data_IF_956869133989
#
_entry.id   IF_956869133989
#
_cell.length_a   1.000
_cell.length_b   1.000
_cell.length_c   1.000
_cell.angle_alpha   90.00
_cell.angle_beta   90.00
_cell.angle_gamma   90.00
#
_symmetry.space_group_name_H-M   'P 1'
#
loop_
_entity.id
_entity.type
_entity.pdbx_description
1 polymer ?
#
# COMPACT_ATOMS: atom_id res chain seq x y z
N UNK A 1 25.66 -1.79 15.67
CA UNK A 1 25.44 0.37 16.10
C UNK A 1 25.49 0.64 14.71
N UNK A 2 26.32 0.89 13.91
CA UNK A 2 26.41 1.43 12.65
C UNK A 2 24.93 1.26 11.74
N UNK A 3 24.21 0.12 11.59
CA UNK A 3 22.63 0.25 11.14
C UNK A 3 22.02 0.61 11.26
N UNK A 4 21.44 1.58 12.71
CA UNK A 4 20.96 1.79 13.55
C UNK A 4 21.24 3.31 13.31
N UNK A 5 22.64 3.73 13.48
CA UNK A 5 23.20 5.07 13.00
C UNK A 5 22.23 5.59 11.73
N UNK A 6 23.07 4.48 10.82
CA UNK A 6 22.70 5.07 9.29
C UNK A 6 21.10 5.25 8.99
N UNK A 7 20.31 4.65 9.82
CA UNK A 7 18.90 4.80 9.69
C UNK A 7 18.55 3.57 8.69
N UNK A 8 19.37 2.30 8.44
CA UNK A 8 19.08 1.71 7.62
C UNK A 8 18.12 0.32 8.44
N UNK A 9 17.31 0.48 7.50
CA UNK A 9 16.04 -0.59 7.88
C UNK A 9 16.51 -2.20 7.84
N UNK A 10 16.38 -2.66 8.40
CA UNK A 10 16.65 -3.85 8.27
C UNK A 10 15.48 -4.97 8.46
N UNK A 11 15.02 -5.52 7.11
CA UNK A 11 13.63 -6.55 7.27
C UNK A 11 14.23 -7.88 7.68
N UNK A 12 13.59 -8.75 8.41
CA UNK A 12 13.96 -10.15 7.75
C UNK A 12 12.43 -10.69 7.48
N UNK A 13 13.28 -11.70 6.55
CA UNK A 13 12.02 -12.21 6.05
C UNK A 13 11.83 -13.75 6.38
N UNK A 14 10.50 -14.57 6.02
CA UNK A 14 10.07 -16.06 6.29
C UNK A 14 10.58 -16.79 4.79
N UNK A 15 10.70 -17.78 4.75
CA UNK A 15 11.03 -19.01 3.87
C UNK A 15 9.90 -18.89 2.53
N UNK A 16 9.26 -17.71 2.73
CA UNK A 16 8.32 -17.75 1.53
C UNK A 16 8.56 -15.79 0.96
N UNK A 17 9.51 -15.59 1.24
CA UNK A 17 10.15 -14.11 0.88
C UNK A 17 9.28 -12.97 1.61
N UNK A 18 8.50 -12.88 2.44
CA UNK A 18 7.23 -12.33 3.25
C UNK A 18 8.21 -11.40 4.53
N UNK A 19 8.23 -10.68 4.79
CA UNK A 19 8.69 -9.81 5.91
C UNK A 19 7.87 -10.11 6.43
N UNK A 20 8.82 -10.64 7.81
CA UNK A 20 8.55 -11.27 9.43
C UNK A 20 8.86 -10.30 10.80
N UNK A 21 9.84 -9.54 10.41
CA UNK A 21 10.10 -8.59 11.18
C UNK A 21 11.38 -7.60 10.71
N UNK A 22 11.00 -6.23 11.45
CA UNK A 22 11.63 -4.60 11.19
C UNK A 22 12.36 -4.47 12.31
N UNK A 23 13.79 -4.16 12.59
CA UNK A 23 14.91 -3.63 12.93
C UNK A 23 14.33 -2.03 13.42
N UNK A 24 13.27 -1.93 14.46
CA UNK A 24 13.19 -0.39 14.79
C UNK A 24 14.35 -0.29 15.91
N UNK A 25 14.69 1.22 14.93
CA UNK A 25 16.00 1.54 15.91
C UNK A 25 15.17 2.46 17.15
N UNK A 26 15.83 2.29 18.74
CA UNK A 26 15.04 3.01 20.07
C UNK A 26 15.95 4.52 20.02
N UNK A 27 17.06 4.58 19.41
CA UNK A 27 18.25 5.55 19.42
C UNK A 27 18.41 5.95 17.80
N UNK A 28 18.56 7.31 17.80
CA UNK A 28 18.60 8.11 16.82
C UNK A 28 17.15 8.91 16.46
N UNK A 29 16.59 9.14 17.01
CA UNK A 29 14.79 10.10 16.56
C UNK A 29 14.69 10.92 18.02
N UNK A 30 14.86 12.00 17.62
CA UNK A 30 14.69 12.90 18.88
C UNK A 30 12.89 13.09 19.03
N UNK A 31 12.40 12.99 18.27
CA UNK A 31 10.71 13.25 18.27
C UNK A 31 10.19 12.11 17.74
N UNK A 32 10.45 10.59 18.47
CA UNK A 32 10.30 9.29 18.17
C UNK A 32 8.59 9.25 18.74
N UNK A 33 8.97 9.13 19.86
CA UNK A 33 7.62 9.46 21.13
C UNK A 33 6.62 10.59 20.92
N UNK A 34 6.81 11.92 20.78
CA UNK A 34 5.72 12.66 20.02
C UNK A 34 5.19 12.55 18.82
N UNK A 35 5.81 11.46 17.44
CA UNK A 35 5.10 11.15 16.63
C UNK A 35 4.19 9.78 16.92
N UNK A 36 4.77 9.39 17.78
CA UNK A 36 3.80 7.64 18.07
C UNK A 36 2.40 8.57 18.64
N UNK A 37 3.16 9.74 19.67
CA UNK A 37 1.59 10.17 20.67
C UNK A 37 0.53 10.64 19.22
N UNK A 38 1.37 11.60 18.31
CA UNK A 38 0.39 12.13 17.55
C UNK A 38 -0.33 11.14 16.32
N UNK A 39 -0.01 9.67 16.27
CA UNK A 39 -0.50 8.74 15.32
C UNK A 39 -1.20 7.81 15.97
N UNK A 40 -0.90 7.78 17.62
CA UNK A 40 -2.03 6.88 18.38
C UNK A 40 -3.67 7.97 18.76
N UNK A 41 -3.07 9.39 18.46
CA UNK A 41 -4.08 10.42 19.09
C UNK A 41 -4.89 10.75 17.92
N UNK A 42 -4.51 10.63 16.77
CA UNK A 42 -4.83 10.97 15.25
C UNK A 42 -6.48 10.60 15.83
N UNK A 43 -7.31 11.57 15.27
CA UNK A 43 -8.82 12.09 15.17
C UNK A 43 -9.55 10.85 14.41
N UNK A 44 -10.55 10.13 14.71
CA UNK A 44 -11.45 9.34 13.39
C UNK A 44 -11.42 9.92 12.45
N UNK A 45 -11.67 11.58 12.07
CA UNK A 45 -12.37 12.14 11.21
C UNK A 45 -10.77 12.44 9.92
N UNK A 46 -9.92 12.92 10.87
CA UNK A 46 -8.37 12.68 10.28
C UNK A 46 -8.33 11.70 9.62
N UNK A 47 -8.23 10.45 10.38
CA UNK A 47 -7.57 8.77 9.67
C UNK A 47 -8.74 8.80 7.99
N UNK A 48 -9.72 8.86 8.40
CA UNK A 48 -10.90 8.20 6.85
C UNK A 48 -10.53 9.77 5.90
N UNK A 49 -10.15 10.78 6.54
CA UNK A 49 -9.44 11.60 5.11
C UNK A 49 -8.32 11.29 4.63
N UNK A 50 -7.03 10.74 5.35
CA UNK A 50 -5.99 10.43 4.84
C UNK A 50 -6.03 9.27 4.13
N UNK A 51 -7.26 8.06 4.56
CA UNK A 51 -7.92 7.17 3.88
C UNK A 51 -8.09 7.60 2.24
N UNK A 52 -9.25 8.21 2.54
CA UNK A 52 -10.12 8.84 1.33
C UNK A 52 -8.90 9.77 0.39
N UNK A 53 -6.80 10.40 0.60
CA UNK A 53 -7.02 10.81 -0.34
C UNK A 53 -5.87 9.57 -1.12
N UNK A 54 -6.07 8.79 0.11
CA UNK A 54 -4.58 7.68 -0.31
C UNK A 54 -5.57 6.22 -1.55
N UNK A 55 -6.76 6.36 -1.59
CA UNK A 55 -7.25 5.94 -2.21
C UNK A 55 -7.92 6.26 -3.51
N UNK A 56 -8.09 7.75 -3.25
CA UNK A 56 -8.00 8.64 -4.35
C UNK A 56 -7.02 9.03 -5.56
N UNK A 57 -5.52 8.20 -5.16
CA UNK A 57 -4.40 8.55 -5.28
C UNK A 57 -4.07 7.17 -5.85
N UNK A 58 -4.65 5.98 -5.47
CA UNK A 58 -4.21 4.54 -6.02
C UNK A 58 -4.94 4.64 -7.24
N UNK A 59 -6.42 4.89 -6.94
CA UNK A 59 -7.18 4.82 -8.30
C UNK A 59 -7.06 5.96 -9.49
N UNK A 60 -6.24 6.81 -9.33
CA UNK A 60 -6.20 7.70 -10.01
C UNK A 60 -4.42 7.46 -10.84
N UNK A 61 -3.53 6.37 -10.50
CA UNK A 61 -2.41 6.14 -10.50
C UNK A 61 -2.54 4.77 -11.75
N UNK A 62 -3.98 3.47 -10.79
CA UNK A 62 -4.42 3.19 -12.10
C UNK A 62 -4.69 3.61 -13.56
N UNK A 63 -5.49 4.23 -13.00
CA UNK A 63 -6.01 5.44 -14.27
C UNK A 63 -4.93 6.16 -15.64
N UNK A 64 -3.79 6.49 -14.77
CA UNK A 64 -2.66 6.82 -15.22
C UNK A 64 -1.35 5.14 -16.27
N UNK A 65 -1.85 4.24 -15.45
CA UNK A 65 -1.49 3.01 -15.76
C UNK A 65 -2.33 3.06 -17.25
N UNK A 66 -3.53 2.90 -17.01
CA UNK A 66 -4.53 2.63 -18.26
C UNK A 66 -3.52 3.77 -19.75
N UNK A 67 -3.62 4.96 -19.06
CA UNK A 67 -3.14 5.71 -20.19
C UNK A 67 -1.96 5.55 -20.50
N UNK A 68 -1.14 5.21 -20.19
CA UNK A 68 0.32 5.00 -20.69
C UNK A 68 0.04 3.44 -21.39
N UNK A 69 -0.75 2.80 -20.85
CA UNK A 69 -0.60 1.07 -21.68
C UNK A 69 -1.97 1.47 -23.12
N UNK A 70 -2.46 2.85 -23.41
CA UNK A 70 -3.01 3.50 -24.82
C UNK A 70 -4.81 2.50 -24.15
N UNK A 71 -4.84 2.49 -22.93
CA UNK A 71 -6.11 2.21 -22.60
C UNK A 71 -7.18 3.01 -22.22
N UNK A 72 -8.44 2.84 -22.23
CA UNK A 72 -9.48 3.87 -21.71
C UNK A 72 -9.43 3.74 -20.20
N UNK A 73 -9.49 5.21 -19.70
CA UNK A 73 -8.75 4.95 -18.55
C UNK A 73 -10.35 6.10 -17.87
N UNK A 74 -10.96 6.45 -18.45
CA UNK A 74 -12.74 7.33 -18.17
C UNK A 74 -13.05 6.62 -16.88
N UNK A 75 -13.57 5.76 -16.57
CA UNK A 75 -14.05 4.87 -16.02
C UNK A 75 -13.34 5.02 -14.45
N UNK A 76 -12.00 4.41 -14.24
CA UNK A 76 -11.11 4.82 -13.30
C UNK A 76 -11.14 6.04 -12.69
N UNK A 77 -10.97 6.71 -13.76
CA UNK A 77 -11.07 8.99 -13.51
C UNK A 77 -12.36 9.07 -12.12
N UNK A 78 -13.80 8.50 -13.38
CA UNK A 78 -14.81 8.70 -12.40
C UNK A 78 -14.46 7.97 -10.99
N UNK A 79 -14.19 6.78 -10.93
CA UNK A 79 -13.89 6.50 -9.18
C UNK A 79 -13.06 6.89 -8.73
N UNK A 80 -12.38 7.66 -8.82
CA UNK A 80 -11.04 8.44 -8.17
C UNK A 80 -12.37 9.75 -7.33
N UNK A 81 -12.81 10.13 -8.25
CA UNK A 81 -13.72 11.58 -8.17
C UNK A 81 -14.82 11.02 -6.85
N UNK A 82 -15.62 10.13 -6.73
CA UNK A 82 -16.53 9.46 -6.40
C UNK A 82 -16.04 9.14 -5.29
N UNK A 83 -14.59 8.63 -4.94
CA UNK A 83 -14.45 8.41 -3.33
C UNK A 83 -14.84 9.57 -2.52
N UNK A 84 -15.22 9.57 -1.60
CA UNK A 84 -16.07 10.11 -0.18
C UNK A 84 -15.28 9.67 0.89
N UNK A 85 -15.31 10.20 1.87
CA UNK A 85 -14.99 10.32 3.15
C UNK A 85 -14.54 8.45 3.79
N UNK A 86 -13.39 8.31 4.25
CA UNK A 86 -13.54 6.61 4.49
C UNK A 86 -14.05 6.07 3.82
N UNK A 87 -13.92 6.10 2.42
CA UNK A 87 -14.27 5.02 1.42
C UNK A 87 -15.64 4.34 1.35
N UNK A 88 -16.01 4.64 1.98
CA UNK A 88 -18.02 4.50 2.26
C UNK A 88 -18.17 3.79 0.97
N UNK A 89 -18.15 3.64 0.00
CA UNK A 89 -18.78 3.20 -1.28
C UNK A 89 -18.43 2.61 -2.12
N UNK A 90 -17.14 2.39 -1.00
CA UNK A 90 -16.47 0.89 -1.62
C UNK A 90 -15.52 0.92 -3.20
N UNK A 91 -15.39 2.29 -3.35
CA UNK A 91 -15.32 2.91 -4.93
C UNK A 91 -13.59 2.02 -5.31
N UNK A 92 -12.97 1.78 -4.08
CA UNK A 92 -11.47 1.18 -4.14
C UNK A 92 -11.99 -0.22 -4.91
N UNK A 93 -12.64 -0.81 -4.14
CA UNK A 93 -13.02 -2.33 -5.08
C UNK A 93 -13.25 -2.19 -6.27
N UNK A 94 -14.48 -1.29 -6.30
CA UNK A 94 -15.16 -1.58 -8.01
C UNK A 94 -13.71 -0.65 -8.55
N UNK A 95 -13.25 0.00 -8.62
CA UNK A 95 -11.96 0.22 -9.56
C UNK A 95 -11.06 -0.63 -9.39
N UNK A 96 -10.44 -1.59 -8.04
CA UNK A 96 -9.42 -2.72 -8.26
C UNK A 96 -9.96 -3.74 -9.30
N UNK A 97 -11.30 -4.15 -9.03
CA UNK A 97 -11.98 -5.46 -9.70
C UNK A 97 -11.97 -4.57 -11.33
N UNK A 98 -12.48 -3.76 -11.85
CA UNK A 98 -12.60 -2.86 -12.88
C UNK A 98 -11.09 -3.16 -13.88
N UNK A 99 -10.26 -2.52 -13.27
CA UNK A 99 -8.75 -2.01 -13.42
C UNK A 99 -7.86 -3.64 -14.11
N UNK A 100 -8.21 -5.03 -12.82
CA UNK A 100 -7.34 -6.05 -13.29
C UNK A 100 -7.98 -6.87 -14.06
N UNK A 101 -9.38 -6.48 -14.50
CA UNK A 101 -10.21 -7.16 -15.53
C UNK A 101 -9.77 -6.75 -16.48
N UNK A 102 -9.70 -5.68 -16.83
CA UNK A 102 -8.75 -4.90 -18.24
C UNK A 102 -7.56 -4.68 -18.31
N UNK A 103 -6.70 -4.65 -17.69
CA UNK A 103 -5.48 -4.55 -17.23
C UNK A 103 -4.54 -5.76 -18.49
N UNK A 104 -4.43 -6.97 -18.35
CA UNK A 104 -3.86 -7.98 -18.52
C UNK A 104 -4.14 -8.68 -19.81
N UNK A 105 -5.67 -8.42 -20.33
CA UNK A 105 -5.95 -9.28 -20.97
C UNK A 105 -6.23 -10.85 -20.92
N UNK A 106 -6.47 -10.88 -19.82
CA UNK A 106 -6.54 -12.48 -19.88
C UNK A 106 -8.16 -12.97 -19.61
N UNK A 107 -8.63 -13.86 -19.89
CA UNK A 107 -9.45 -14.35 -20.09
C UNK A 107 -10.03 -14.56 -18.53
N UNK A 108 -10.98 -14.18 -17.72
CA UNK A 108 -11.34 -14.72 -16.52
C UNK A 108 -10.32 -14.31 -15.64
N UNK A 109 -9.21 -13.26 -15.72
CA UNK A 109 -8.44 -13.02 -14.85
C UNK A 109 -9.03 -12.26 -13.53
N UNK A 110 -8.67 -12.22 -12.34
CA UNK A 110 -8.76 -12.23 -10.82
C UNK A 110 -8.24 -11.97 -10.05
N UNK A 111 -7.92 -11.09 -9.67
CA UNK A 111 -6.77 -10.51 -8.61
C UNK A 111 -6.67 -11.26 -7.23
N UNK A 112 -6.26 -12.54 -7.09
CA UNK A 112 -6.33 -13.63 -5.64
C UNK A 112 -5.60 -14.31 -5.78
N UNK A 113 -5.16 -13.97 -4.35
CA UNK A 113 -3.55 -14.58 -3.44
C UNK A 113 -3.26 -16.41 -4.17
N UNK A 114 -4.50 -17.02 -4.02
CA UNK A 114 -3.66 -18.09 -4.72
C UNK A 114 -4.30 -18.54 -6.30
N UNK A 115 -4.48 -17.01 -6.67
CA UNK A 115 -5.03 -17.17 -8.48
C UNK A 115 -3.32 -17.68 -9.27
N UNK A 116 -3.95 -18.15 -10.69
CA UNK A 116 -2.88 -18.15 -11.52
C UNK A 116 -2.09 -16.76 -11.74
N UNK A 117 -1.13 -17.02 -12.41
CA UNK A 117 -0.09 -16.33 -12.94
C UNK A 117 -0.82 -14.81 -13.69
N UNK A 118 -0.59 -13.82 -13.78
CA UNK A 118 0.47 -13.08 -12.83
C UNK A 118 0.45 -12.99 -11.49
N UNK A 119 -0.54 -13.56 -10.50
CA UNK A 119 -0.90 -13.26 -9.11
C UNK A 119 0.09 -13.48 -8.42
N UNK A 120 1.28 -14.50 -8.91
CA UNK A 120 2.54 -14.52 -7.37
C UNK A 120 3.46 -13.52 -8.58
N UNK A 121 3.66 -12.97 -9.26
CA UNK A 121 4.15 -11.77 -9.15
C UNK A 121 3.77 -10.50 -8.55
N UNK A 122 2.75 -10.31 -8.92
CA UNK A 122 1.78 -9.52 -8.02
C UNK A 122 2.35 -9.31 -6.63
N UNK A 123 1.78 -10.80 -5.81
CA UNK A 123 1.92 -11.18 -4.24
C UNK A 123 3.67 -10.76 -4.02
N UNK A 124 4.88 -11.04 -5.04
CA UNK A 124 6.03 -10.98 -4.81
C UNK A 124 6.24 -9.37 -4.73
N UNK A 125 5.92 -8.25 -5.82
CA UNK A 125 5.87 -7.06 -5.82
C UNK A 125 5.45 -6.37 -4.44
N UNK A 126 4.39 -6.70 -4.62
CA UNK A 126 3.61 -5.94 -3.16
C UNK A 126 4.32 -6.30 -1.95
N UNK A 127 5.06 -7.60 -1.64
CA UNK A 127 5.59 -7.73 -0.47
C UNK A 127 7.28 -7.05 -0.90
N UNK A 128 7.90 -6.64 -1.87
CA UNK A 128 8.75 -6.22 -2.08
C UNK A 128 8.38 -4.23 -1.11
N UNK A 129 7.28 -3.79 -2.19
CA UNK A 129 6.66 -2.80 -1.93
C UNK A 129 6.23 -2.44 -0.09
N UNK A 130 5.50 -3.27 0.28
CA UNK A 130 5.26 -3.03 1.83
C UNK A 130 6.57 -3.44 2.50
N UNK A 131 7.91 -4.18 1.95
CA UNK A 131 9.22 -3.91 3.10
C UNK A 131 9.57 -2.36 2.82
N UNK A 132 9.53 -1.44 1.58
CA UNK A 132 10.07 -0.19 1.43
C UNK A 132 8.71 0.39 1.99
N UNK A 133 7.67 0.53 2.42
CA UNK A 133 6.95 1.20 2.64
C UNK A 133 6.86 1.38 4.41
N UNK A 134 7.42 -0.21 4.85
CA UNK A 134 7.39 0.08 6.76
C UNK A 134 8.72 0.38 6.76
N UNK A 135 10.12 0.30 6.04
CA UNK A 135 11.02 1.22 6.07
C UNK A 135 10.86 2.29 6.38
N UNK A 136 10.42 2.79 5.56
CA UNK A 136 10.38 4.40 5.58
C UNK A 136 8.96 4.88 6.59
N UNK A 137 8.26 4.47 7.20
CA UNK A 137 7.34 4.71 8.18
C UNK A 137 8.18 4.51 9.43
N UNK A 138 9.10 3.56 10.09
CA UNK A 138 10.18 3.09 10.77
C UNK A 138 11.40 4.17 10.93
N UNK A 139 11.14 4.65 9.83
CA UNK A 139 12.87 5.50 9.66
C UNK A 139 12.05 7.13 9.86
N UNK A 140 10.76 7.40 9.93
CA UNK A 140 10.03 8.52 10.20
C UNK A 140 9.75 8.39 11.72
N UNK A 141 9.88 7.41 12.62
CA UNK A 141 9.62 7.38 14.16
C UNK A 141 7.62 6.63 13.99
N UNK A 142 7.10 6.61 12.69
CA UNK A 142 5.63 5.97 12.61
C UNK A 142 5.58 4.28 12.90
N UNK A 143 4.71 3.88 13.81
CA UNK A 143 4.34 2.58 14.11
C UNK A 143 3.52 1.74 12.86
N UNK A 144 4.57 0.63 12.59
CA UNK A 144 3.88 0.08 11.03
C UNK A 144 2.74 -0.64 11.32
N UNK A 145 2.32 -1.10 12.45
CA UNK A 145 1.41 -1.67 12.71
C UNK A 145 -0.35 -0.95 13.09
N UNK A 146 0.12 0.43 13.19
CA UNK A 146 -1.15 1.32 13.36
C UNK A 146 -1.51 2.22 12.47
N UNK A 147 -2.68 1.50 11.59
CA UNK A 147 -3.21 1.74 10.51
C UNK A 147 -4.17 3.19 10.66
N UNK A 148 -4.60 3.66 9.58
CA UNK A 148 -5.52 4.59 9.18
C UNK A 148 -6.61 4.19 8.76
N UNK A 149 -6.57 2.65 8.36
CA UNK A 149 -7.94 2.50 7.67
C UNK A 149 -7.66 1.26 8.62
N UNK A 150 -6.67 0.19 7.95
CA UNK A 150 -6.44 -1.06 8.33
C UNK A 150 -6.19 -1.16 10.13
N UNK A 151 -6.83 -2.40 10.37
CA UNK A 151 -6.69 -2.56 11.83
C UNK A 151 -6.95 -4.01 12.60
N UNK A 152 -7.18 -5.02 11.19
CA UNK A 152 -6.97 -6.46 11.76
C UNK A 152 -5.70 -6.58 13.21
N UNK A 153 -6.26 -6.80 13.93
CA UNK A 153 -5.01 -7.12 15.26
C UNK A 153 -4.18 -8.37 14.83
N UNK A 154 -4.29 -9.07 13.48
CA UNK A 154 -2.86 -10.03 13.39
C UNK A 154 -2.67 -9.46 11.84
N UNK A 155 -2.48 -8.45 11.69
CA UNK A 155 -1.42 -7.92 10.71
C UNK A 155 -0.27 -7.00 11.28
N UNK A 156 0.71 -7.35 11.12
CA UNK A 156 1.61 -5.72 11.99
C UNK A 156 2.03 -5.01 11.08
N UNK A 157 1.73 -4.64 9.67
CA UNK A 157 1.94 -3.83 8.70
C UNK A 157 0.41 -3.07 8.10
N UNK A 158 0.01 -2.98 9.25
CA UNK A 158 -1.65 -2.39 8.67
C UNK A 158 -1.45 -0.71 7.87
N UNK A 159 -0.34 -0.08 8.16
CA UNK A 159 -0.05 1.30 7.92
C UNK A 159 0.57 1.21 7.00
N UNK A 160 1.72 0.08 6.81
CA UNK A 160 2.59 0.30 5.57
C UNK A 160 1.24 -0.27 4.38
N UNK A 161 0.88 -0.79 4.64
CA UNK A 161 -0.23 -1.40 4.10
C UNK A 161 -1.16 -0.41 3.18
N UNK A 162 -1.60 0.23 3.97
CA UNK A 162 -2.43 1.62 3.57
C UNK A 162 -1.70 2.76 3.03
N UNK A 163 -0.22 2.99 3.42
CA UNK A 163 0.80 4.00 2.63
C UNK A 163 0.90 3.48 1.22
N UNK A 164 1.61 2.00 0.83
CA UNK A 164 1.72 1.75 -0.05
C UNK A 164 0.65 1.64 -1.22
N UNK A 165 -0.45 1.26 -0.73
CA UNK A 165 -1.96 1.54 -1.85
C UNK A 165 -1.67 2.81 -3.22
N UNK A 166 -1.43 3.74 -3.14
CA UNK A 166 -1.23 4.64 -4.10
C UNK A 166 0.30 4.13 -4.82
N UNK A 167 1.02 3.28 -4.86
CA UNK A 167 2.45 2.62 -5.39
C UNK A 167 1.88 1.39 -5.82
N UNK A 168 1.48 0.72 -5.44
CA UNK A 168 0.26 -0.65 -6.31
C UNK A 168 0.51 -1.01 -7.94
N UNK A 169 0.35 0.45 -8.09
CA UNK A 169 0.12 0.04 -10.02
C UNK A 169 1.47 0.56 -10.52
N UNK A 170 2.15 0.94 -9.80
CA UNK A 170 3.83 1.06 -10.23
C UNK A 170 4.10 -0.64 -10.79
N UNK A 171 4.02 -1.18 -9.30
CA UNK A 171 4.37 -2.76 -8.90
C UNK A 171 3.42 -3.29 -10.28
N UNK A 172 2.37 -2.64 -10.66
CA UNK A 172 1.36 -3.45 -11.66
C UNK A 172 2.17 -3.41 -13.16
N UNK A 173 2.71 -2.24 -13.05
CA UNK A 173 3.04 -1.69 -14.91
C UNK A 173 4.55 -3.01 -14.49
N UNK A 174 5.35 -2.89 -13.90
CA UNK A 174 6.22 -3.87 -13.96
C UNK A 174 5.91 -5.23 -14.63
N UNK A 175 5.02 -5.80 -13.59
CA UNK A 175 4.72 -6.85 -14.02
C UNK A 175 3.84 -6.96 -14.85
N UNK A 176 3.31 -6.07 -15.90
CA UNK A 176 2.60 -6.00 -17.06
C UNK A 176 3.75 -5.88 -17.97
N UNK A 177 5.11 -5.65 -18.00
CA UNK A 177 6.33 -5.48 -18.85
C UNK A 177 6.62 -7.45 -18.74
N UNK A 178 6.49 -8.42 -18.02
CA UNK A 178 7.15 -9.33 -17.64
C UNK A 178 6.11 -10.36 -18.57
#
# INVERSE_FOLDING_TARGET
>A
MQLVQNKTAVITCDKQHLPCSLLQPLVGHTEQTERMRHQLNASQPLKKQLWQQTVTAKIGNQANHFLARGKNALRLKRYAKEVKTGDWNNQEALAAAFYFQHLFGLERFSRNQKGVPPNNLLNYGYAILRAVAARALVSTGLLPAVGIFHHNKYNAFCLADDIMEPYRPFVDAVVYDI
#
